data_IF_315977901365
#
_entry.id   IF_315977901365
#
_cell.length_a   1.000
_cell.length_b   1.000
_cell.length_c   1.000
_cell.angle_alpha   90.00
_cell.angle_beta   90.00
_cell.angle_gamma   90.00
#
_symmetry.space_group_name_H-M   'P 1'
#
loop_
_entity.id
_entity.type
_entity.pdbx_description
1 polymer ?
#
# COMPACT_ATOMS: atom_id res chain seq x y z
N UNK A 1 -1.09 12.28 37.28
CA UNK A 1 -0.24 11.59 36.50
C UNK A 1 -0.56 11.22 35.06
N UNK A 2 -0.26 12.62 34.42
CA UNK A 2 -0.90 12.40 32.71
C UNK A 2 0.31 11.40 32.07
N UNK A 3 -0.38 10.44 31.73
CA UNK A 3 0.70 9.50 30.40
C UNK A 3 0.87 10.58 29.30
N UNK A 4 2.09 10.88 29.17
CA UNK A 4 2.81 11.58 28.13
C UNK A 4 2.96 10.35 27.18
N UNK A 5 1.32 10.35 26.05
CA UNK A 5 1.34 10.00 24.94
C UNK A 5 2.52 10.63 23.93
N UNK A 6 3.11 10.14 23.63
CA UNK A 6 4.38 10.45 22.72
C UNK A 6 3.73 10.07 21.34
N UNK A 7 3.07 10.66 20.64
CA UNK A 7 2.23 10.50 19.83
C UNK A 7 3.98 10.86 18.45
N UNK A 8 4.44 9.28 18.44
CA UNK A 8 5.36 9.00 17.49
C UNK A 8 4.85 9.32 16.36
N UNK A 9 4.86 10.43 15.21
CA UNK A 9 4.07 10.39 14.39
C UNK A 9 5.57 9.37 13.51
N UNK A 10 4.88 8.45 13.33
CA UNK A 10 5.72 7.25 12.23
C UNK A 10 5.40 7.40 10.79
N UNK A 11 5.98 7.67 9.76
CA UNK A 11 6.00 7.48 8.33
C UNK A 11 4.55 5.93 8.14
N UNK A 12 4.17 6.70 7.42
CA UNK A 12 2.88 5.85 7.60
C UNK A 12 2.65 5.17 5.73
N UNK A 13 2.34 4.19 5.58
CA UNK A 13 1.49 3.53 4.53
C UNK A 13 0.09 2.68 4.48
N UNK A 14 -0.39 3.69 3.44
CA UNK A 14 -1.96 3.28 3.36
C UNK A 14 -2.41 2.53 2.09
N UNK A 15 -2.57 0.89 2.31
CA UNK A 15 -2.82 -0.05 1.47
C UNK A 15 -4.20 -0.03 1.29
N UNK A 16 -4.93 0.48 -0.10
CA UNK A 16 -6.23 0.28 -0.47
C UNK A 16 -6.10 -1.14 -1.43
N UNK A 17 -6.92 -1.79 -1.09
CA UNK A 17 -6.95 -3.09 -1.79
C UNK A 17 -8.87 -2.99 -2.89
N UNK A 18 -8.61 -3.04 -4.07
CA UNK A 18 -9.80 -2.77 -5.12
C UNK A 18 -10.13 -3.91 -5.58
N UNK A 19 -11.11 -4.66 -5.89
CA UNK A 19 -11.78 -5.57 -7.27
C UNK A 19 -11.60 -5.18 -8.31
N UNK A 20 -12.02 -5.74 -8.99
CA UNK A 20 -12.15 -5.19 -11.11
C UNK A 20 -12.93 -4.61 -11.50
N UNK A 21 -13.86 -3.99 -10.65
CA UNK A 21 -14.83 -2.81 -10.79
C UNK A 21 -14.31 -1.29 -10.54
N UNK A 22 -12.82 -1.97 -9.46
CA UNK A 22 -12.38 -0.83 -8.75
C UNK A 22 -13.18 0.02 -7.75
N UNK A 23 -14.19 -1.10 -7.26
CA UNK A 23 -14.47 -0.77 -5.85
C UNK A 23 -13.68 -1.38 -4.69
N UNK A 24 -13.87 -0.42 -3.82
CA UNK A 24 -13.02 -1.05 -2.39
C UNK A 24 -13.14 -1.90 -1.53
N UNK A 25 -12.59 -2.52 -1.29
CA UNK A 25 -12.47 -4.07 -0.62
C UNK A 25 -12.86 -3.69 0.99
N UNK A 26 -11.03 -2.94 0.94
CA UNK A 26 -10.79 -2.52 2.49
C UNK A 26 -9.78 -1.70 2.14
N UNK A 27 -9.30 -1.36 3.34
CA UNK A 27 -7.57 -0.02 3.44
C UNK A 27 -7.01 -0.86 4.71
N UNK A 28 -5.98 -0.42 4.87
CA UNK A 28 -5.24 -0.98 6.05
C UNK A 28 -4.19 0.47 5.92
N UNK A 29 -3.62 0.90 7.18
CA UNK A 29 -2.73 1.56 7.78
C UNK A 29 -1.54 1.23 8.34
N UNK A 30 -0.34 1.30 7.78
CA UNK A 30 1.02 0.55 8.39
C UNK A 30 2.12 0.78 8.28
N UNK A 31 2.63 1.23 9.87
CA UNK A 31 3.88 1.90 9.59
C UNK A 31 4.80 1.57 8.79
N UNK A 32 5.82 2.69 7.88
CA UNK A 32 6.64 1.99 7.32
C UNK A 32 7.90 1.57 7.19
N UNK A 33 8.46 1.24 8.55
CA UNK A 33 9.43 0.39 8.74
C UNK A 33 8.92 -1.18 8.91
N UNK A 34 7.51 -1.61 8.88
CA UNK A 34 6.58 -2.69 9.20
C UNK A 34 6.44 -2.92 7.53
N UNK A 35 6.28 -1.69 6.90
CA UNK A 35 6.08 -2.63 5.08
C UNK A 35 6.90 -2.80 4.51
N UNK A 36 8.36 -1.94 5.13
CA UNK A 36 9.39 -2.57 4.38
C UNK A 36 10.06 -3.36 4.80
N UNK A 37 10.19 -3.86 6.10
CA UNK A 37 10.75 -5.05 7.09
C UNK A 37 9.83 -6.57 6.38
N UNK A 38 8.47 -5.78 6.48
CA UNK A 38 7.67 -7.42 6.09
C UNK A 38 7.44 -7.78 5.03
N UNK A 39 7.29 -9.04 4.27
CA UNK A 39 6.72 -9.68 3.07
C UNK A 39 5.53 -9.50 3.84
N UNK A 40 4.62 -7.96 3.65
CA UNK A 40 2.73 -8.17 3.31
C UNK A 40 2.20 -8.85 2.08
N UNK A 41 1.41 -9.78 2.82
CA UNK A 41 0.25 -10.30 2.08
C UNK A 41 -0.62 -9.64 0.75
N UNK A 42 -0.83 -8.75 0.90
CA UNK A 42 -0.96 -7.69 -0.30
C UNK A 42 -0.32 -7.61 -1.59
N UNK A 43 1.66 -7.54 -1.21
CA UNK A 43 2.25 -7.70 -1.82
C UNK A 43 2.87 -8.53 -2.71
N UNK A 44 2.74 -9.57 -1.31
CA UNK A 44 4.08 -10.92 -1.78
C UNK A 44 3.11 -12.10 -1.94
N UNK A 45 1.88 -12.71 -1.65
CA UNK A 45 0.96 -13.35 -1.94
C UNK A 45 -0.07 -13.55 -2.84
N UNK A 46 0.58 -14.02 -3.81
CA UNK A 46 -1.05 -14.53 -4.91
C UNK A 46 -2.30 -15.20 -4.21
N UNK A 47 -1.95 -16.68 -3.27
CA UNK A 47 -3.15 -16.54 -2.96
C UNK A 47 -4.21 -15.61 -1.96
N UNK A 48 -3.54 -14.70 -1.28
CA UNK A 48 -4.09 -14.11 -0.34
C UNK A 48 -4.92 -13.70 -1.45
N UNK A 49 -4.60 -12.53 -2.24
CA UNK A 49 -5.15 -11.58 -3.15
C UNK A 49 -6.42 -12.55 -3.89
N UNK A 50 -5.86 -13.48 -4.63
CA UNK A 50 -6.90 -14.28 -4.70
C UNK A 50 -8.30 -14.45 -4.17
N UNK A 51 -8.38 -14.90 -3.36
CA UNK A 51 -8.89 -15.16 -1.71
C UNK A 51 -9.99 -14.50 -1.62
N UNK A 52 -9.16 -12.84 -1.81
CA UNK A 52 -9.79 -11.54 -1.36
C UNK A 52 -10.22 -11.12 -2.59
N UNK A 53 -10.30 -11.65 -3.69
CA UNK A 53 -10.95 -11.01 -4.77
C UNK A 53 -10.09 -9.55 -5.21
N UNK A 54 -8.69 -9.41 -5.08
CA UNK A 54 -7.91 -7.93 -5.30
C UNK A 54 -7.42 -8.16 -6.60
N UNK A 55 -7.81 -6.94 -7.33
CA UNK A 55 -7.08 -7.23 -8.72
C UNK A 55 -6.80 -5.52 -8.84
N UNK A 56 -6.96 -4.40 -7.83
CA UNK A 56 -5.93 -3.68 -7.93
C UNK A 56 -5.61 -2.76 -6.33
N UNK A 57 -3.82 -2.72 -6.47
CA UNK A 57 -3.74 -2.05 -4.90
C UNK A 57 -3.38 -0.70 -5.35
N UNK A 58 -3.82 0.16 -4.49
CA UNK A 58 -3.36 1.72 -4.19
C UNK A 58 -2.79 2.06 -2.81
N UNK A 59 -1.10 1.97 -3.18
CA UNK A 59 -0.20 2.56 -1.91
C UNK A 59 -0.04 4.05 -2.38
N UNK A 60 -0.19 4.10 -0.83
CA UNK A 60 0.22 6.17 -0.64
C UNK A 60 1.15 5.82 0.56
N UNK A 61 2.22 6.15 0.48
CA UNK A 61 3.33 6.17 1.20
C UNK A 61 3.37 7.66 1.67
N UNK A 62 3.47 8.39 3.44
CA UNK A 62 3.39 9.50 4.02
C UNK A 62 4.92 9.26 4.40
N UNK A 63 5.43 10.41 4.87
CA UNK A 63 6.94 10.47 5.24
C UNK A 63 6.54 11.00 7.08
N UNK A 64 7.32 11.52 7.64
CA UNK A 64 7.41 11.65 9.27
C UNK A 64 6.55 13.21 9.30
N UNK A 65 6.40 13.74 8.05
CA UNK A 65 5.83 15.08 8.56
C UNK A 65 4.33 15.18 7.75
N UNK A 66 3.98 13.59 7.57
CA UNK A 66 2.48 13.03 7.17
C UNK A 66 2.22 13.89 5.75
N UNK A 67 3.47 14.42 5.28
CA UNK A 67 3.45 14.42 3.44
C UNK A 67 3.82 13.25 2.64
N UNK A 68 2.76 13.69 1.50
CA UNK A 68 2.52 12.12 0.62
C UNK A 68 3.87 12.07 -0.08
N UNK A 69 4.54 11.19 -0.27
CA UNK A 69 6.20 10.59 -0.36
C UNK A 69 6.09 10.15 -2.01
N UNK A 70 5.12 8.97 -2.32
CA UNK A 70 5.26 7.96 -2.67
C UNK A 70 3.54 7.84 -3.04
N UNK A 71 2.79 7.54 -4.15
CA UNK A 71 1.63 6.94 -4.64
C UNK A 71 2.35 5.47 -5.25
N UNK A 72 1.97 4.37 -5.06
CA UNK A 72 1.65 3.42 -6.40
C UNK A 72 0.27 2.77 -6.22
N UNK A 73 0.67 2.17 -7.60
CA UNK A 73 -0.41 1.46 -8.12
C UNK A 73 0.15 0.04 -8.88
N UNK A 74 -0.39 -1.10 -8.47
CA UNK A 74 -0.43 -2.48 -8.60
C UNK A 74 -1.91 -2.93 -9.17
N UNK A 75 -1.35 -3.83 -10.44
CA UNK A 75 -2.54 -4.55 -10.86
C UNK A 75 -2.32 -5.86 -11.15
N UNK A 76 -3.43 -6.88 -10.56
CA UNK A 76 -3.45 -8.29 -10.16
C UNK A 76 -4.14 -9.01 -11.37
N UNK A 77 -3.93 -10.44 -11.64
CA UNK A 77 -4.66 -10.86 -12.84
C UNK A 77 -5.55 -11.94 -11.60
N UNK A 78 -6.46 -12.63 -12.29
CA UNK A 78 -7.53 -13.33 -11.24
C UNK A 78 -7.21 -14.43 -10.71
N UNK A 79 -5.86 -14.31 -10.76
CA UNK A 79 -5.10 -15.57 -9.94
C UNK A 79 -4.42 -14.93 -8.82
N UNK A 80 -4.43 -13.54 -8.53
CA UNK A 80 -3.60 -12.95 -7.83
C UNK A 80 -2.03 -12.75 -8.37
N UNK A 81 -1.82 -13.32 -9.67
CA UNK A 81 -0.58 -12.88 -10.25
C UNK A 81 0.03 -11.37 -10.36
N UNK A 82 0.87 -10.28 -10.12
CA UNK A 82 1.55 -9.53 -10.73
C UNK A 82 1.31 -9.02 -12.12
N UNK A 83 0.79 -8.26 -12.60
CA UNK A 83 0.54 -7.92 -14.09
C UNK A 83 1.09 -6.43 -14.41
N UNK A 84 1.53 -5.56 -13.69
CA UNK A 84 1.76 -4.43 -13.79
C UNK A 84 2.25 -3.76 -12.73
N UNK A 85 2.56 -2.51 -12.43
CA UNK A 85 2.67 -1.24 -11.55
C UNK A 85 3.34 0.00 -11.81
N UNK A 86 2.63 0.70 -11.45
CA UNK A 86 3.46 2.46 -11.40
C UNK A 86 3.91 2.92 -9.97
N UNK A 87 4.77 3.14 -9.95
CA UNK A 87 5.26 4.22 -8.89
C UNK A 87 5.60 5.95 -9.33
N UNK A 88 4.72 6.56 -8.42
CA UNK A 88 4.98 7.91 -8.21
C UNK A 88 5.38 8.66 -7.14
N UNK A 89 6.18 9.12 -7.76
CA UNK A 89 7.16 9.98 -6.29
C UNK A 89 6.84 11.27 -6.45
N UNK A 90 7.40 11.85 -5.29
CA UNK A 90 6.77 13.41 -4.97
C UNK A 90 7.36 14.76 -5.83
N UNK A 91 8.58 14.22 -6.55
CA UNK A 91 9.22 14.70 -7.68
C UNK A 91 8.83 14.69 -8.88
N UNK A 92 7.55 14.47 -9.07
CA UNK A 92 7.12 13.49 -10.40
C UNK A 92 7.51 12.77 -10.99
N UNK A 93 8.70 11.70 -10.21
CA UNK A 93 9.70 10.46 -10.84
C UNK A 93 8.12 9.86 -11.19
N UNK A 94 8.29 8.96 -12.52
CA UNK A 94 7.85 7.85 -12.49
C UNK A 94 7.83 6.55 -13.08
N UNK A 95 7.73 5.82 -12.34
CA UNK A 95 8.61 4.36 -12.76
C UNK A 95 7.46 3.57 -12.94
N UNK A 96 7.34 2.54 -13.87
CA UNK A 96 6.18 1.66 -14.55
C UNK A 96 7.27 0.35 -14.85
N UNK A 97 6.70 -0.91 -14.14
CA UNK A 97 7.14 -2.26 -14.94
C UNK A 97 5.90 -2.95 -15.29
#
# INVERSE_FOLDING_TARGET
MAKDQHSYIYATVILEALNSSKEKLFEISIPVDEYYSDSHPLIDDPQYRKQKSIRHLHGRVYNYESKLDQEFKNDYDSEGNYLHGIIMHADGTIIED
#
